data_IF_643770362339
#
_entry.id   IF_643770362339
#
_cell.length_a   1.000
_cell.length_b   1.000
_cell.length_c   1.000
_cell.angle_alpha   90.00
_cell.angle_beta   90.00
_cell.angle_gamma   90.00
#
_symmetry.space_group_name_H-M   'P 1'
#
loop_
_entity.id
_entity.type
_entity.pdbx_description
1 polymer ?
#
# COMPACT_ATOMS: atom_id res chain seq x y z
N UNK A 1 -23.13 2.13 -36.80
CA UNK A 1 -22.30 3.17 -37.19
C UNK A 1 -21.69 3.77 -35.73
N UNK A 2 -21.07 3.10 -34.98
CA UNK A 2 -20.73 3.30 -33.78
C UNK A 2 -19.37 4.44 -33.88
N UNK A 3 -20.12 5.43 -33.21
CA UNK A 3 -19.33 7.27 -33.03
C UNK A 3 -18.29 6.25 -32.13
N UNK A 4 -17.13 6.55 -32.87
CA UNK A 4 -15.66 6.59 -31.79
C UNK A 4 -15.75 7.32 -30.72
N UNK A 5 -16.29 7.16 -29.92
CA UNK A 5 -15.76 8.41 -28.72
C UNK A 5 -14.37 8.27 -28.16
N UNK A 6 -13.57 8.33 -28.72
CA UNK A 6 -12.13 9.19 -28.30
C UNK A 6 -12.53 9.62 -26.95
N UNK A 7 -11.42 9.01 -26.05
CA UNK A 7 -11.76 9.50 -24.47
C UNK A 7 -10.98 10.96 -24.49
N UNK A 8 -11.49 11.85 -23.53
CA UNK A 8 -10.90 13.33 -23.77
C UNK A 8 -9.74 12.57 -23.22
N UNK A 9 -8.48 13.56 -24.11
CA UNK A 9 -7.12 13.38 -24.29
C UNK A 9 -6.78 14.58 -22.95
N UNK A 10 -6.06 13.88 -22.18
CA UNK A 10 -5.90 14.63 -20.01
C UNK A 10 -4.32 15.05 -20.96
N UNK A 11 -4.20 15.77 -21.12
CA UNK A 11 -2.83 16.54 -21.18
C UNK A 11 -1.93 16.74 -20.31
N UNK A 12 -0.79 16.13 -20.02
CA UNK A 12 -0.06 16.14 -19.02
C UNK A 12 0.75 17.47 -19.12
N UNK A 13 1.20 18.31 -17.84
CA UNK A 13 1.19 19.64 -17.91
C UNK A 13 2.76 19.62 -17.35
N UNK A 14 3.85 19.75 -17.85
CA UNK A 14 5.32 19.07 -17.49
C UNK A 14 5.60 20.87 -16.81
N UNK A 15 6.85 20.75 -15.94
CA UNK A 15 7.46 21.73 -15.64
C UNK A 15 7.92 23.02 -16.93
N UNK A 16 7.41 24.44 -16.53
CA UNK A 16 7.72 25.34 -17.28
C UNK A 16 9.38 25.47 -18.66
N UNK A 17 10.27 24.75 -17.34
CA UNK A 17 11.09 24.02 -18.34
C UNK A 17 11.30 23.37 -19.23
N UNK A 18 10.63 21.99 -18.65
CA UNK A 18 10.18 20.99 -19.73
C UNK A 18 9.13 21.64 -20.74
N UNK A 19 8.61 22.27 -20.32
CA UNK A 19 7.92 22.41 -21.78
C UNK A 19 8.24 23.58 -22.91
N UNK A 20 9.07 24.69 -22.20
CA UNK A 20 10.19 25.44 -23.36
C UNK A 20 10.99 23.80 -24.33
N UNK A 21 11.28 23.27 -23.68
CA UNK A 21 12.18 22.46 -24.17
C UNK A 21 11.59 21.43 -25.22
N UNK A 22 10.24 21.00 -24.81
CA UNK A 22 9.22 20.56 -25.72
C UNK A 22 9.14 21.51 -26.72
N UNK A 23 8.93 22.14 -26.88
CA UNK A 23 8.52 23.11 -27.57
C UNK A 23 9.60 23.83 -28.77
N UNK A 24 10.88 24.06 -28.29
CA UNK A 24 11.68 23.79 -28.87
C UNK A 24 12.04 23.01 -29.90
N UNK A 25 11.87 22.11 -29.50
CA UNK A 25 11.99 20.47 -30.42
C UNK A 25 10.70 20.01 -31.52
N UNK A 26 9.67 20.67 -30.72
CA UNK A 26 8.18 20.48 -31.79
C UNK A 26 8.68 21.64 -32.76
N UNK A 27 9.38 22.56 -32.88
CA UNK A 27 9.49 23.78 -34.03
C UNK A 27 10.58 23.09 -35.15
N UNK A 28 11.55 22.33 -34.21
CA UNK A 28 12.65 21.48 -35.00
C UNK A 28 11.72 20.59 -35.85
N UNK A 29 10.74 19.71 -35.60
CA UNK A 29 10.16 19.08 -36.03
C UNK A 29 9.17 19.27 -36.83
N UNK A 30 8.38 20.04 -37.05
CA UNK A 30 7.05 20.81 -37.55
C UNK A 30 8.30 21.25 -38.96
N UNK A 31 9.98 22.20 -38.84
CA UNK A 31 10.63 22.14 -40.05
C UNK A 31 10.82 21.01 -41.03
N UNK A 32 10.68 19.80 -40.25
CA UNK A 32 11.47 19.05 -41.21
C UNK A 32 9.94 17.55 -41.82
N UNK A 33 8.47 18.32 -41.98
CA UNK A 33 7.49 18.00 -43.05
C UNK A 33 7.05 16.65 -42.44
N UNK A 34 5.75 16.69 -42.22
CA UNK A 34 4.20 15.92 -42.37
C UNK A 34 4.52 14.40 -41.71
N UNK A 35 4.47 14.71 -40.37
CA UNK A 35 4.54 13.32 -39.49
C UNK A 35 3.33 12.69 -38.93
N UNK A 36 3.92 11.14 -39.46
CA UNK A 36 2.03 10.65 -39.01
C UNK A 36 1.54 10.67 -37.51
N UNK A 37 2.81 10.88 -36.35
CA UNK A 37 2.66 10.77 -35.47
C UNK A 37 2.42 12.36 -34.49
N UNK A 38 2.04 12.45 -33.49
CA UNK A 38 1.91 13.86 -32.98
C UNK A 38 3.09 14.57 -33.00
N UNK A 39 3.83 15.97 -32.86
CA UNK A 39 4.89 16.42 -32.65
C UNK A 39 5.33 16.51 -31.40
N UNK A 40 4.37 16.90 -30.51
CA UNK A 40 4.52 16.75 -29.08
C UNK A 40 4.87 15.21 -28.32
N UNK A 41 4.30 14.02 -28.74
CA UNK A 41 4.88 13.14 -28.30
C UNK A 41 6.39 12.71 -29.22
N UNK A 42 6.51 12.75 -29.91
CA UNK A 42 7.99 12.48 -30.50
C UNK A 42 9.04 13.67 -29.62
N UNK A 43 8.47 15.46 -29.38
CA UNK A 43 9.86 15.52 -28.45
C UNK A 43 9.89 15.34 -27.17
N UNK A 44 9.10 14.66 -26.90
CA UNK A 44 9.14 14.04 -25.34
C UNK A 44 9.81 12.75 -25.71
N UNK A 45 9.56 12.01 -26.40
CA UNK A 45 10.05 10.82 -26.73
C UNK A 45 11.55 11.09 -26.68
N UNK A 46 12.28 11.33 -27.60
CA UNK A 46 13.67 12.47 -27.84
C UNK A 46 14.33 12.90 -26.90
N UNK A 47 13.37 13.61 -26.22
CA UNK A 47 13.94 14.16 -24.54
C UNK A 47 13.91 12.89 -23.69
N UNK A 48 13.62 11.82 -23.57
CA UNK A 48 13.67 10.63 -22.85
C UNK A 48 14.80 9.76 -23.44
N UNK A 49 14.41 9.65 -24.58
CA UNK A 49 15.87 8.30 -25.04
C UNK A 49 15.97 8.61 -26.17
N UNK A 50 17.07 9.66 -26.77
CA UNK A 50 17.02 10.31 -27.80
C UNK A 50 17.64 9.48 -28.83
N UNK A 51 18.55 8.36 -28.20
CA UNK A 51 19.45 7.29 -29.44
C UNK A 51 18.69 6.12 -29.99
N UNK A 52 17.32 5.66 -29.09
CA UNK A 52 16.53 4.71 -29.34
C UNK A 52 15.36 5.15 -29.87
N UNK A 53 14.87 6.63 -29.55
CA UNK A 53 13.73 7.20 -30.62
C UNK A 53 14.08 7.60 -32.20
N UNK A 54 15.67 7.92 -31.91
CA UNK A 54 16.05 8.20 -33.51
C UNK A 54 15.71 6.90 -34.11
N UNK A 55 16.47 5.82 -33.54
CA UNK A 55 16.46 4.59 -34.35
C UNK A 55 15.03 4.02 -34.89
N UNK A 56 14.18 4.10 -33.99
CA UNK A 56 12.63 4.13 -34.20
C UNK A 56 12.26 4.58 -34.63
N UNK A 57 12.05 6.18 -35.16
CA UNK A 57 11.99 7.16 -36.18
C UNK A 57 12.39 6.87 -37.25
N UNK A 58 13.97 6.89 -37.60
CA UNK A 58 14.39 6.14 -38.81
C UNK A 58 13.61 5.22 -39.24
N UNK A 59 13.40 4.20 -38.40
CA UNK A 59 12.80 2.83 -38.91
C UNK A 59 10.97 3.25 -39.86
N UNK A 60 10.57 4.09 -38.85
CA UNK A 60 9.30 4.19 -39.61
C UNK A 60 9.00 5.54 -40.47
N UNK A 61 10.11 6.25 -40.27
CA UNK A 61 10.20 7.36 -41.37
C UNK A 61 10.79 7.32 -42.61
N UNK A 62 11.88 6.65 -43.04
CA UNK A 62 13.01 6.60 -43.30
C UNK A 62 14.45 7.22 -43.14
N UNK A 63 15.57 6.96 -43.47
CA UNK A 63 16.74 8.05 -43.31
C UNK A 63 16.66 9.32 -43.83
N UNK A 64 15.62 9.95 -44.33
CA UNK A 64 16.05 10.92 -45.70
C UNK A 64 15.31 11.98 -45.48
N UNK A 65 14.11 11.96 -44.20
CA UNK A 65 13.80 13.12 -43.74
C UNK A 65 13.76 13.51 -42.36
N UNK A 66 14.98 13.07 -41.26
CA UNK A 66 15.25 13.78 -40.34
C UNK A 66 16.96 14.04 -40.48
N UNK A 67 16.68 15.05 -40.83
CA UNK A 67 18.27 16.01 -40.56
C UNK A 67 18.73 15.78 -39.47
N UNK A 68 19.67 14.91 -39.03
CA UNK A 68 20.07 14.26 -37.82
C UNK A 68 20.92 15.45 -37.16
N UNK A 69 21.36 16.43 -38.21
CA UNK A 69 21.61 17.92 -37.51
C UNK A 69 20.96 18.91 -36.66
N UNK A 70 20.01 18.88 -37.38
CA UNK A 70 18.74 20.05 -36.84
C UNK A 70 18.31 19.56 -35.81
N UNK A 71 18.37 18.23 -35.34
CA UNK A 71 17.40 17.23 -34.10
C UNK A 71 18.50 17.70 -33.25
N UNK A 72 19.77 17.24 -33.19
CA UNK A 72 20.40 17.19 -32.17
C UNK A 72 20.92 18.53 -32.31
N UNK A 73 20.92 19.39 -32.90
CA UNK A 73 21.00 21.22 -31.98
C UNK A 73 19.48 21.59 -31.44
N UNK A 74 19.09 20.90 -31.80
CA UNK A 74 17.49 21.54 -30.99
C UNK A 74 17.39 20.90 -29.48
N UNK A 75 17.73 19.13 -29.69
CA UNK A 75 17.99 18.72 -28.42
C UNK A 75 19.08 19.27 -27.10
N UNK A 76 20.25 19.80 -27.97
CA UNK A 76 21.28 20.30 -27.27
C UNK A 76 20.42 21.55 -26.64
N UNK A 77 19.75 22.61 -27.16
CA UNK A 77 19.14 23.22 -26.89
C UNK A 77 18.14 23.23 -25.95
N UNK A 78 17.45 22.38 -25.96
CA UNK A 78 16.23 21.76 -25.13
C UNK A 78 17.08 21.56 -23.41
N UNK A 79 17.91 20.41 -23.36
CA UNK A 79 18.56 19.90 -22.22
C UNK A 79 19.56 21.59 -21.90
N UNK A 80 19.88 22.14 -22.51
CA UNK A 80 20.57 23.66 -21.75
C UNK A 80 19.27 24.03 -20.99
N UNK A 81 18.31 24.33 -21.49
CA UNK A 81 16.89 25.09 -20.87
C UNK A 81 16.47 24.84 -19.61
N UNK A 82 16.51 23.32 -20.17
CA UNK A 82 16.23 22.22 -18.58
C UNK A 82 17.47 22.33 -17.45
N UNK A 83 18.62 23.39 -17.59
CA UNK A 83 19.31 22.66 -16.59
C UNK A 83 20.26 21.66 -16.58
N UNK A 84 20.26 21.01 -18.05
CA UNK A 84 20.56 19.38 -18.10
C UNK A 84 19.27 18.18 -18.55
N UNK A 85 20.01 17.63 -18.80
CA UNK A 85 19.21 16.05 -19.17
C UNK A 85 19.24 15.35 -17.85
N UNK A 86 19.20 15.30 -16.93
CA UNK A 86 19.03 14.93 -15.70
C UNK A 86 17.48 15.09 -15.57
N UNK A 87 17.67 16.95 -15.12
CA UNK A 87 16.29 17.27 -14.85
C UNK A 87 15.52 16.99 -15.74
N UNK A 88 15.24 16.73 -17.32
CA UNK A 88 14.02 16.44 -18.02
C UNK A 88 13.94 15.48 -17.61
N UNK A 89 14.92 13.60 -17.19
CA UNK A 89 14.64 12.35 -16.68
C UNK A 89 13.93 12.56 -15.55
N UNK A 90 14.18 13.69 -14.70
CA UNK A 90 13.91 13.43 -13.55
C UNK A 90 12.01 14.12 -13.70
N UNK A 91 11.79 15.17 -14.24
CA UNK A 91 10.63 16.13 -14.01
C UNK A 91 9.82 15.56 -14.91
N UNK A 92 9.93 15.02 -15.61
CA UNK A 92 8.73 13.48 -16.87
C UNK A 92 7.95 12.87 -15.76
N UNK A 93 8.37 12.13 -15.24
CA UNK A 93 8.06 10.74 -14.42
C UNK A 93 7.43 11.62 -13.17
N UNK A 94 7.93 12.73 -12.24
CA UNK A 94 7.02 13.37 -11.57
C UNK A 94 6.25 14.14 -12.13
N UNK A 95 5.84 14.68 -13.10
CA UNK A 95 5.08 15.58 -13.32
C UNK A 95 4.12 14.70 -13.94
N UNK A 96 3.68 13.34 -14.62
CA UNK A 96 2.97 12.38 -15.03
C UNK A 96 2.51 11.81 -13.57
N UNK A 97 2.65 11.71 -12.70
CA UNK A 97 2.62 11.49 -11.30
C UNK A 97 2.13 11.96 -10.43
N UNK A 98 2.04 13.32 -10.02
CA UNK A 98 1.07 14.27 -10.05
C UNK A 98 0.23 14.71 -10.48
N UNK A 99 0.65 14.72 -11.91
CA UNK A 99 -1.46 14.69 -12.91
C UNK A 99 -1.98 13.41 -12.19
N UNK A 100 -1.91 12.24 -12.10
CA UNK A 100 -2.16 11.26 -11.95
C UNK A 100 -2.91 11.32 -10.45
N UNK A 101 -2.29 11.90 -9.34
CA UNK A 101 -2.49 12.15 -8.17
C UNK A 101 -3.55 13.10 -7.52
N UNK A 102 -3.35 14.00 -8.81
CA UNK A 102 -4.33 15.21 -8.85
C UNK A 102 -5.42 14.72 -9.49
N UNK A 103 -5.60 13.91 -10.58
CA UNK A 103 -6.61 12.83 -11.44
C UNK A 103 -7.62 11.93 -10.12
N UNK A 104 -6.86 11.36 -9.48
CA UNK A 104 -7.54 10.65 -8.13
C UNK A 104 -7.84 11.87 -6.81
N UNK A 105 -7.85 13.12 -6.95
CA UNK A 105 -7.92 13.59 -5.63
C UNK A 105 -9.17 14.39 -6.20
N UNK A 106 -9.71 14.39 -7.32
CA UNK A 106 -10.78 15.12 -7.45
C UNK A 106 -12.13 13.81 -7.43
N UNK A 107 -11.60 12.76 -7.91
CA UNK A 107 -12.33 11.52 -7.63
C UNK A 107 -12.57 10.51 -6.26
N UNK A 108 -11.57 10.72 -5.83
CA UNK A 108 -11.50 9.62 -4.34
C UNK A 108 -12.30 11.13 -2.98
N UNK A 109 -13.43 10.71 -3.21
CA UNK A 109 -13.90 11.33 -1.73
C UNK A 109 -13.89 9.97 -0.48
N UNK A 110 -12.45 10.24 -0.04
CA UNK A 110 -12.34 8.96 0.99
C UNK A 110 -13.70 9.39 2.02
N UNK A 111 -14.29 8.64 1.54
CA UNK A 111 -15.84 8.70 2.85
C UNK A 111 -14.96 8.50 4.50
N UNK A 112 -14.80 9.23 5.25
CA UNK A 112 -14.21 9.62 6.56
C UNK A 112 -15.14 8.73 7.51
N UNK A 113 -15.42 7.71 6.88
CA UNK A 113 -16.28 6.99 8.00
C UNK A 113 -15.92 6.52 9.23
N UNK A 114 -15.85 7.88 10.09
CA UNK A 114 -15.17 7.52 11.33
C UNK A 114 -14.86 6.14 12.16
N UNK A 115 -15.71 4.99 12.16
CA UNK A 115 -15.76 3.49 12.16
C UNK A 115 -13.94 3.55 11.76
N UNK A 116 -13.53 3.14 10.61
CA UNK A 116 -12.21 3.08 9.98
C UNK A 116 -11.00 3.63 11.08
N UNK A 117 -11.14 4.93 11.56
CA UNK A 117 -9.93 5.65 12.40
C UNK A 117 -9.69 5.17 13.48
N UNK A 118 -10.50 4.06 14.00
CA UNK A 118 -10.95 3.63 15.57
C UNK A 118 -10.22 2.26 15.44
N UNK A 119 -10.39 1.76 14.38
CA UNK A 119 -9.43 0.38 14.31
C UNK A 119 -8.17 0.76 14.08
N UNK A 120 -7.63 1.27 13.15
CA UNK A 120 -6.39 1.91 12.85
C UNK A 120 -5.97 2.53 14.03
N UNK A 121 -6.62 2.96 14.65
CA UNK A 121 -6.21 3.65 16.20
C UNK A 121 -5.21 2.29 16.77
N UNK A 122 -6.63 1.60 17.28
CA UNK A 122 -6.09 0.19 17.70
C UNK A 122 -5.00 -0.34 17.03
N UNK A 123 -4.98 -0.25 16.01
CA UNK A 123 -4.13 -1.52 15.00
C UNK A 123 -2.70 -0.78 15.91
N UNK A 124 -2.05 0.71 15.38
CA UNK A 124 -1.29 1.67 15.93
C UNK A 124 -1.02 1.07 17.55
N UNK A 125 -2.08 0.91 18.41
CA UNK A 125 -1.74 0.76 19.29
C UNK A 125 -0.73 -0.56 20.37
N UNK A 126 -1.53 -1.58 19.46
CA UNK A 126 -1.26 -3.16 19.64
C UNK A 126 -0.44 -3.25 18.93
N UNK A 127 0.10 -2.77 17.92
CA UNK A 127 1.12 -3.10 16.67
C UNK A 127 2.44 -2.17 16.54
N UNK A 128 2.24 -0.86 17.57
CA UNK A 128 3.65 -0.33 17.98
C UNK A 128 4.69 -0.93 19.22
N UNK A 129 6.10 -0.89 18.71
CA UNK A 129 7.18 -1.37 19.50
C UNK A 129 7.33 -1.16 20.69
N UNK A 130 6.55 0.28 21.00
CA UNK A 130 6.67 0.96 22.21
C UNK A 130 5.42 0.35 23.38
N UNK A 131 4.06 0.57 22.56
CA UNK A 131 3.09 0.26 23.46
C UNK A 131 1.91 -0.87 23.02
N UNK A 132 2.64 -1.57 22.11
CA UNK A 132 2.50 -3.29 22.22
C UNK A 132 2.65 -4.08 23.15
N UNK A 133 3.76 -3.73 23.48
CA UNK A 133 4.84 -4.66 24.30
C UNK A 133 4.50 -4.65 25.92
N UNK A 134 4.09 -3.42 26.38
CA UNK A 134 3.39 -3.31 27.46
C UNK A 134 2.04 -3.82 27.48
N UNK A 135 1.53 -3.64 26.70
CA UNK A 135 -0.23 -4.17 26.48
C UNK A 135 -0.43 -5.44 26.44
N UNK A 136 0.47 -6.58 25.36
CA UNK A 136 0.75 -8.23 25.20
C UNK A 136 0.80 -8.64 26.55
N UNK A 137 1.77 -8.01 27.43
CA UNK A 137 2.30 -8.38 28.84
C UNK A 137 0.83 -8.27 29.52
N UNK A 138 0.45 -7.44 29.63
CA UNK A 138 -0.33 -7.19 30.68
C UNK A 138 -1.70 -7.33 30.34
N UNK A 139 -1.84 -8.38 28.86
CA UNK A 139 -3.08 -9.43 28.26
C UNK A 139 -2.65 -10.40 28.95
N UNK A 140 -1.38 -11.02 28.88
CA UNK A 140 -0.72 -12.10 29.56
C UNK A 140 -1.01 -12.51 30.82
N UNK A 141 -0.57 -11.30 31.49
CA UNK A 141 -0.48 -11.35 32.97
C UNK A 141 -2.63 -11.28 33.54
N UNK A 142 -3.06 -10.68 32.58
CA UNK A 142 -4.86 -10.85 32.55
C UNK A 142 -5.18 -12.19 32.43
N UNK A 143 -5.12 -12.61 31.52
CA UNK A 143 -5.12 -14.31 31.01
C UNK A 143 -4.77 -15.42 32.12
N UNK A 144 -3.18 -15.10 32.88
CA UNK A 144 -2.44 -15.91 33.59
C UNK A 144 -3.21 -15.73 35.01
N UNK A 145 -3.74 -14.23 35.21
CA UNK A 145 -4.60 -14.50 36.81
C UNK A 145 -6.12 -15.28 36.48
N UNK A 146 -6.82 -15.13 35.12
CA UNK A 146 -7.87 -15.49 35.30
C UNK A 146 -7.51 -17.03 35.33
N UNK A 147 -6.72 -17.67 34.93
CA UNK A 147 -6.30 -18.82 34.71
C UNK A 147 -5.77 -19.45 36.14
N UNK A 148 -5.38 -18.07 37.37
CA UNK A 148 -4.81 -19.05 38.61
C UNK A 148 -6.31 -18.66 39.69
N UNK A 149 -7.14 -17.92 39.40
CA UNK A 149 -8.06 -17.32 39.95
C UNK A 149 -8.86 -19.04 39.66
N UNK A 150 -9.24 -18.74 38.33
CA UNK A 150 -10.31 -19.94 37.27
C UNK A 150 -9.94 -21.28 37.92
N UNK A 151 -8.89 -21.86 38.43
CA UNK A 151 -8.78 -22.95 38.67
C UNK A 151 -8.92 -23.13 40.27
N UNK A 152 -8.95 -22.37 40.93
CA UNK A 152 -9.42 -22.10 42.47
C UNK A 152 -11.07 -22.87 42.50
N UNK A 153 -11.54 -22.49 41.04
CA UNK A 153 -12.80 -22.15 41.03
C UNK A 153 -13.83 -24.10 41.21
N UNK A 154 -12.89 -24.98 40.02
CA UNK A 154 -13.10 -26.54 39.60
C UNK A 154 -12.14 -26.94 40.98
N UNK A 155 -11.23 -26.83 41.51
CA UNK A 155 -10.43 -27.37 43.04
C UNK A 155 -11.71 -27.45 44.25
N UNK A 156 -12.73 -26.46 44.12
CA UNK A 156 -13.55 -25.98 45.48
C UNK A 156 -14.93 -27.21 44.93
N UNK A 157 -15.29 -26.62 43.71
CA UNK A 157 -16.33 -28.11 43.30
C UNK A 157 -15.98 -29.15 43.21
N UNK A 158 -14.73 -29.69 43.07
CA UNK A 158 -14.48 -31.40 43.17
C UNK A 158 -14.41 -31.52 44.74
N UNK A 159 -13.59 -30.87 45.37
CA UNK A 159 -13.58 -30.86 46.97
C UNK A 159 -15.27 -31.10 47.13
N UNK A 160 -16.24 -30.16 46.78
CA UNK A 160 -17.76 -29.86 47.68
C UNK A 160 -18.44 -31.55 47.04
N UNK A 161 -18.00 -32.20 45.66
CA UNK A 161 -18.48 -32.72 45.07
C UNK A 161 -18.08 -34.60 45.76
N UNK A 162 -16.86 -34.68 46.05
CA UNK A 162 -16.06 -35.48 46.77
C UNK A 162 -16.52 -35.84 48.56
N UNK A 163 -16.96 -34.38 49.04
CA UNK A 163 -17.73 -34.29 50.15
C UNK A 163 -18.50 -35.13 50.11
N UNK A 164 -19.77 -34.53 49.11
CA UNK A 164 -21.29 -35.55 49.31
C UNK A 164 -20.52 -36.88 49.06
N UNK A 165 -19.78 -37.44 47.74
CA UNK A 165 -19.81 -38.50 47.87
C UNK A 165 -19.49 -39.32 49.16
N UNK A 166 -18.54 -38.78 49.71
CA UNK A 166 -18.38 -39.24 51.12
C UNK A 166 -19.38 -39.22 52.53
N UNK A 167 -20.04 -38.50 51.72
CA UNK A 167 -20.91 -38.29 53.01
C UNK A 167 -22.24 -39.03 53.14
N UNK A 168 -22.42 -39.32 51.97
CA UNK A 168 -23.53 -40.62 51.14
C UNK A 168 -22.98 -42.09 51.54
N UNK A 169 -21.66 -42.06 51.35
CA UNK A 169 -21.30 -43.40 51.48
C UNK A 169 -20.67 -43.45 52.99
N UNK A 170 -20.59 -42.90 53.57
CA UNK A 170 -20.51 -42.77 55.52
C UNK A 170 -21.99 -43.14 56.10
N UNK A 171 -22.34 -42.24 55.42
CA UNK A 171 -24.40 -42.82 56.15
C UNK A 171 -24.62 -44.33 55.20
N UNK A 172 -24.38 -44.71 54.39
CA UNK A 172 -24.77 -46.33 54.21
C UNK A 172 -23.93 -47.30 54.66
N UNK A 173 -22.53 -46.88 55.30
CA UNK A 173 -21.31 -48.14 55.94
C UNK A 173 -22.40 -47.89 57.02
N UNK A 174 -22.82 -46.31 57.97
CA UNK A 174 -23.42 -46.86 59.25
C UNK A 174 -24.62 -47.28 59.03
N UNK A 175 -25.91 -47.48 58.36
CA UNK A 175 -27.01 -48.29 58.35
C UNK A 175 -26.09 -49.69 58.22
N UNK A 176 -25.65 -50.61 57.40
CA UNK A 176 -24.61 -51.06 57.23
C UNK A 176 -23.90 -52.07 58.46
N UNK A 177 -24.18 -51.08 59.47
CA UNK A 177 -23.65 -51.88 60.65
C UNK A 177 -22.02 -51.73 61.08
N UNK A 178 -21.43 -50.62 60.55
CA UNK A 178 -19.88 -51.27 60.06
C UNK A 178 -19.45 -50.24 61.11
N UNK A 179 -18.41 -50.74 62.07
CA UNK A 179 -17.85 -50.20 63.39
C UNK A 179 -16.78 -48.70 62.49
N UNK A 180 -16.84 -48.05 64.07
CA UNK A 180 -15.98 -46.59 63.50
C UNK A 180 -14.44 -46.91 63.18
N UNK A 181 -13.58 -47.60 63.51
CA UNK A 181 -12.69 -47.44 62.95
C UNK A 181 -12.34 -47.76 61.67
N UNK A 182 -13.26 -48.90 61.41
CA UNK A 182 -12.93 -49.46 59.87
C UNK A 182 -13.58 -48.13 58.98
N UNK A 183 -14.71 -47.50 59.63
CA UNK A 183 -15.06 -46.45 58.25
C UNK A 183 -14.13 -45.22 58.36
N UNK A 184 -13.56 -44.52 59.44
CA UNK A 184 -12.20 -43.47 59.26
C UNK A 184 -11.13 -43.85 58.81
N UNK A 185 -10.85 -45.55 58.28
CA UNK A 185 -9.46 -45.69 57.29
C UNK A 185 -9.90 -45.96 55.94
N UNK A 186 -11.12 -46.07 55.71
CA UNK A 186 -11.69 -46.02 54.28
C UNK A 186 -12.05 -44.95 53.26
N UNK A 187 -12.75 -43.60 54.49
CA UNK A 187 -12.74 -42.08 54.06
C UNK A 187 -11.25 -41.16 54.30
#
# INVERSE_FOLDING_TARGET
MSADKKAPIFPVKYSESTEKAIEILCDALRKNTNLPLNERYMALRLLTEPKKSMEEFKKIFGDDKLKDRDISDALERAYRVCGGRKNIEDDIPESIVKTAENAVDGVVKTNQNKKHDFDRKLDKLFTSKLTGIPIMLLLLLLIFWITAVGANYPSELLQRASGFLTQKLMLLLTNAGVTVWLREMLV
#
